data_IF_816014376920
#
_entry.id   IF_816014376920
#
_cell.length_a   1.000
_cell.length_b   1.000
_cell.length_c   1.000
_cell.angle_alpha   90.00
_cell.angle_beta   90.00
_cell.angle_gamma   90.00
#
_symmetry.space_group_name_H-M   'P 1'
#
loop_
_entity.id
_entity.type
_entity.pdbx_description
1 polymer ?
#
# COMPACT_ATOMS: atom_id res chain seq x y z
N UNK A 1 15.65 -21.02 -12.23
CA UNK A 1 14.96 -21.51 -10.60
C UNK A 1 14.15 -20.72 -10.27
N UNK A 2 13.08 -21.37 -10.18
CA UNK A 2 11.71 -20.52 -10.42
C UNK A 2 11.95 -20.45 -8.23
N UNK A 3 11.62 -19.46 -7.83
CA UNK A 3 10.96 -19.43 -6.16
C UNK A 3 9.92 -19.09 -5.85
N UNK A 4 8.95 -20.02 -5.31
CA UNK A 4 7.68 -19.41 -4.73
C UNK A 4 7.30 -19.61 -3.06
N UNK A 5 6.12 -18.80 -2.76
CA UNK A 5 5.64 -18.83 -1.19
C UNK A 5 4.86 -19.39 -0.88
N UNK A 6 4.98 -20.79 0.40
CA UNK A 6 4.32 -21.43 0.81
C UNK A 6 2.87 -20.66 1.62
N UNK A 7 2.14 -20.53 0.72
CA UNK A 7 0.96 -19.80 1.57
C UNK A 7 -0.12 -20.70 0.64
N UNK A 8 -1.79 -20.53 1.42
CA UNK A 8 -2.78 -20.55 1.28
C UNK A 8 -3.47 -20.50 -0.41
N UNK A 9 -4.02 -20.64 -1.23
CA UNK A 9 -4.57 -20.38 -2.42
C UNK A 9 -5.36 -19.03 -1.91
N UNK A 10 -5.10 -18.28 -2.61
CA UNK A 10 -6.11 -16.96 -2.57
C UNK A 10 -5.47 -15.93 -1.52
N UNK A 11 -4.61 -16.12 -0.98
CA UNK A 11 -3.88 -15.07 0.66
C UNK A 11 -3.04 -14.03 -0.36
N UNK A 12 -2.67 -14.63 -1.56
CA UNK A 12 -1.88 -13.35 -2.52
C UNK A 12 -3.11 -13.00 -3.24
N UNK A 13 -3.98 -13.36 -3.79
CA UNK A 13 -5.03 -12.18 -4.08
C UNK A 13 -5.67 -11.05 -2.86
N UNK A 14 -6.02 -11.94 -1.62
CA UNK A 14 -6.29 -11.17 -0.65
C UNK A 14 -5.30 -9.82 -0.16
N UNK A 15 -4.77 -10.42 0.04
CA UNK A 15 -3.27 -9.15 0.22
C UNK A 15 -3.06 -8.32 -0.75
N UNK A 16 -3.56 -8.57 -2.00
CA UNK A 16 -3.51 -7.75 -3.31
C UNK A 16 -4.92 -6.38 -2.36
N UNK A 17 -5.98 -7.28 -2.81
CA UNK A 17 -7.68 -6.73 -2.54
C UNK A 17 -7.09 -5.45 -1.09
N UNK A 18 -6.62 -6.08 0.03
CA UNK A 18 -6.41 -5.28 0.86
C UNK A 18 -5.03 -4.33 0.63
N UNK A 19 -4.28 -4.30 0.02
CA UNK A 19 -3.48 -2.90 -0.63
C UNK A 19 -4.20 -2.07 -1.34
N UNK A 20 -5.22 -2.43 -2.29
CA UNK A 20 -5.97 -2.11 -3.35
C UNK A 20 -7.06 -1.37 -2.14
N UNK A 21 -7.72 -2.00 -1.33
CA UNK A 21 -8.77 -0.95 -0.44
C UNK A 21 -7.58 0.14 0.23
N UNK A 22 -6.74 -0.14 0.57
CA UNK A 22 -5.75 0.61 1.81
C UNK A 22 -5.90 2.25 0.58
N UNK A 23 -5.23 1.88 -0.90
CA UNK A 23 -5.18 2.95 -1.54
C UNK A 23 -6.08 3.89 -1.76
N UNK A 24 -7.26 3.49 -2.32
CA UNK A 24 -8.32 3.71 -1.81
C UNK A 24 -8.83 4.55 -1.25
N UNK A 25 -8.81 4.23 0.03
CA UNK A 25 -8.79 4.99 1.40
C UNK A 25 -8.34 6.01 1.51
N UNK A 26 -6.60 5.98 1.49
CA UNK A 26 -5.81 7.10 1.68
C UNK A 26 -6.18 8.09 0.04
N UNK A 27 -6.54 7.94 -0.82
CA UNK A 27 -7.00 8.70 -2.27
C UNK A 27 -8.18 9.51 -1.36
N UNK A 28 -9.28 8.68 -1.10
CA UNK A 28 -10.44 9.42 -0.69
C UNK A 28 -10.27 10.29 0.43
N UNK A 29 -9.25 10.13 1.55
CA UNK A 29 -8.58 11.29 2.31
C UNK A 29 -7.45 12.20 2.16
N UNK A 30 -6.94 12.01 1.02
CA UNK A 30 -6.57 13.13 0.49
C UNK A 30 -7.67 13.94 -0.37
N UNK A 31 -8.15 13.22 -1.14
CA UNK A 31 -9.63 14.32 -1.67
C UNK A 31 -10.47 15.49 -0.40
N UNK A 32 -10.68 14.92 0.53
CA UNK A 32 -11.33 15.18 1.51
C UNK A 32 -10.21 16.53 2.62
N UNK A 33 -9.37 15.84 2.20
CA UNK A 33 -8.19 17.12 2.86
C UNK A 33 -8.01 18.21 1.63
N UNK A 34 -8.17 18.27 0.88
CA UNK A 34 -7.86 19.45 -0.10
C UNK A 34 -9.02 20.01 -0.18
N UNK A 35 -10.64 19.10 -0.16
CA UNK A 35 -11.48 20.21 -0.04
C UNK A 35 -11.97 20.89 1.65
N UNK A 36 -11.01 21.15 2.59
CA UNK A 36 -10.81 22.07 3.44
C UNK A 36 -11.22 23.40 3.13
N UNK A 37 -11.58 24.47 2.98
CA UNK A 37 -11.55 26.19 3.12
C UNK A 37 -11.13 26.10 4.41
N UNK A 38 -10.33 26.90 4.71
CA UNK A 38 -10.26 27.80 6.16
C UNK A 38 -10.38 29.49 6.04
N UNK A 39 -11.15 29.46 4.85
CA UNK A 39 -12.07 30.89 4.93
C UNK A 39 -12.45 31.55 5.69
N UNK A 40 -12.99 31.05 7.10
CA UNK A 40 -14.06 31.52 8.17
C UNK A 40 -13.02 31.59 9.77
N UNK A 41 -11.74 31.51 9.48
CA UNK A 41 -10.45 31.63 10.39
C UNK A 41 -9.67 32.91 10.53
N UNK A 42 -9.38 32.91 11.57
CA UNK A 42 -8.39 34.25 12.06
C UNK A 42 -7.32 33.86 11.22
N UNK A 43 -6.24 34.81 10.85
CA UNK A 43 -4.95 34.81 9.97
C UNK A 43 -4.21 33.52 10.48
N UNK A 44 -3.74 33.45 11.71
CA UNK A 44 -2.82 32.96 12.40
C UNK A 44 -3.40 31.27 12.07
N UNK A 45 -4.43 31.29 12.77
CA UNK A 45 -5.47 29.45 12.18
C UNK A 45 -5.55 29.63 11.10
N UNK A 46 -5.39 30.29 10.01
CA UNK A 46 -5.85 30.12 8.91
C UNK A 46 -4.16 29.61 8.03
N UNK A 47 -2.78 30.01 8.85
CA UNK A 47 -1.90 29.85 8.13
C UNK A 47 -1.11 28.00 8.97
N UNK A 48 -1.82 27.73 10.05
CA UNK A 48 -1.69 26.97 10.81
C UNK A 48 -2.26 25.32 10.11
N UNK A 49 -3.55 26.04 9.70
CA UNK A 49 -4.24 24.87 8.81
C UNK A 49 -4.04 24.25 7.62
N UNK A 50 -3.72 25.63 7.04
CA UNK A 50 -2.96 25.16 5.41
C UNK A 50 -1.54 23.81 5.68
N UNK A 51 -0.48 24.90 6.30
CA UNK A 51 0.72 24.16 6.87
C UNK A 51 -0.11 22.28 7.48
N UNK A 52 -0.96 22.80 7.94
CA UNK A 52 -0.92 21.26 8.18
C UNK A 52 -1.82 20.37 7.29
N UNK A 53 -2.56 20.91 6.14
CA UNK A 53 -3.40 20.60 5.02
C UNK A 53 -2.12 20.31 4.28
N UNK A 54 -1.18 20.80 4.02
CA UNK A 54 -0.30 20.60 2.48
C UNK A 54 0.56 19.31 3.65
N UNK A 55 0.96 19.41 4.60
CA UNK A 55 1.88 18.18 4.92
C UNK A 55 1.53 17.08 5.09
N UNK A 56 -0.03 17.26 5.55
CA UNK A 56 -0.70 15.76 5.55
C UNK A 56 -1.14 15.20 4.60
N UNK A 57 -1.71 15.96 3.25
CA UNK A 57 -2.25 15.60 2.08
C UNK A 57 -0.84 14.92 1.11
N UNK A 58 0.34 15.46 1.61
CA UNK A 58 1.70 15.24 0.97
C UNK A 58 1.62 13.93 1.35
N UNK A 59 2.04 13.42 2.66
CA UNK A 59 2.51 12.37 3.99
C UNK A 59 1.29 11.19 2.93
N UNK A 60 -0.02 11.67 3.18
CA UNK A 60 -1.40 10.39 2.63
C UNK A 60 -1.11 10.26 1.10
N UNK A 61 -1.02 11.00 0.28
CA UNK A 61 -0.53 11.23 -1.09
C UNK A 61 0.67 9.76 -1.26
N UNK A 62 1.68 10.38 -0.71
CA UNK A 62 2.32 8.94 -0.41
C UNK A 62 2.51 7.77 -0.36
N UNK A 63 1.51 7.54 1.07
CA UNK A 63 1.31 6.26 1.28
C UNK A 63 0.40 5.61 0.04
N UNK A 64 -0.52 6.67 -0.38
CA UNK A 64 -1.27 6.19 -1.34
C UNK A 64 -0.69 4.98 -2.48
N UNK A 65 0.46 5.89 -3.05
CA UNK A 65 1.28 5.22 -3.90
C UNK A 65 2.09 4.65 -3.63
N UNK A 66 2.36 3.78 -2.37
CA UNK A 66 2.88 2.81 -2.27
C UNK A 66 2.02 1.92 -1.77
N UNK A 67 1.08 2.27 -1.38
CA UNK A 67 -0.22 1.04 -1.06
C UNK A 67 -0.26 0.45 -2.64
N UNK A 68 -0.64 1.18 -3.97
CA UNK A 68 -0.97 0.69 -5.20
C UNK A 68 0.50 0.19 -5.55
N UNK A 69 1.83 0.18 -5.37
CA UNK A 69 2.73 0.03 -5.72
C UNK A 69 2.73 -1.56 -4.89
N UNK A 70 2.40 -1.67 -3.95
CA UNK A 70 1.90 -3.10 -3.46
C UNK A 70 1.42 -3.86 -3.82
N UNK A 71 0.42 -3.65 -4.34
CA UNK A 71 -0.70 -4.04 -4.67
C UNK A 71 -0.66 -5.00 -6.24
N UNK A 72 0.11 -4.05 -6.94
CA UNK A 72 0.83 -4.08 -7.82
C UNK A 72 1.85 -5.26 -8.16
N UNK A 73 2.61 -5.41 -7.05
CA UNK A 73 3.78 -6.77 -7.04
C UNK A 73 3.23 -7.93 -6.56
N UNK A 74 1.52 -7.84 -6.45
CA UNK A 74 0.77 -8.83 -6.30
C UNK A 74 0.12 -9.60 -7.81
N UNK A 75 0.03 -8.41 -8.10
CA UNK A 75 -0.78 -8.75 -9.41
C UNK A 75 0.29 -10.07 -10.91
N UNK A 76 1.39 -9.25 -10.73
CA UNK A 76 2.77 -10.29 -11.38
C UNK A 76 2.82 -11.42 -11.31
N UNK A 77 2.61 -12.01 -9.94
CA UNK A 77 2.57 -13.17 -9.34
C UNK A 77 1.77 -14.25 -9.72
N UNK A 78 0.37 -13.58 -9.82
CA UNK A 78 -1.06 -14.22 -10.54
C UNK A 78 -1.19 -14.84 -11.88
N UNK A 79 0.21 -14.19 -12.87
CA UNK A 79 0.27 -14.50 -14.10
C UNK A 79 1.36 -15.33 -14.08
N UNK A 80 2.38 -15.64 -13.50
CA UNK A 80 3.71 -16.30 -13.54
C UNK A 80 4.24 -16.95 -12.43
N UNK A 81 3.03 -17.22 -11.63
CA UNK A 81 3.21 -17.93 -10.02
C UNK A 81 4.80 -18.00 -9.49
N UNK A 82 5.82 -17.38 -9.95
CA UNK A 82 6.81 -17.68 -9.54
C UNK A 82 7.58 -16.03 -8.75
N UNK A 83 8.36 -16.10 -7.72
CA UNK A 83 8.97 -15.12 -7.59
C UNK A 83 10.41 -15.38 -8.97
N UNK A 84 10.91 -14.28 -9.29
CA UNK A 84 11.77 -14.47 -10.15
C UNK A 84 13.52 -14.88 -9.18
N UNK A 85 13.59 -14.54 -7.92
CA UNK A 85 14.56 -14.98 -7.01
C UNK A 85 13.85 -14.88 -5.39
N UNK A 86 14.68 -15.23 -4.82
CA UNK A 86 14.45 -15.30 -2.61
C UNK A 86 14.48 -13.96 -2.40
N UNK A 87 15.18 -13.02 -2.81
CA UNK A 87 14.55 -11.26 -2.46
C UNK A 87 13.43 -10.87 -2.92
N UNK A 88 13.27 -10.76 -4.20
CA UNK A 88 11.12 -10.79 -3.99
C UNK A 88 10.81 -11.41 -3.58
N UNK A 89 10.87 -12.92 -3.49
CA UNK A 89 9.63 -13.63 -2.70
C UNK A 89 9.95 -13.57 -1.18
N UNK A 90 10.77 -13.00 -0.70
CA UNK A 90 11.05 -12.27 0.83
C UNK A 90 10.47 -10.34 1.01
N UNK A 91 10.46 -9.94 -0.14
CA UNK A 91 10.01 -8.67 -0.05
C UNK A 91 8.26 -9.04 -0.22
N UNK A 92 7.51 -10.07 -1.36
CA UNK A 92 6.17 -10.14 -1.00
C UNK A 92 5.85 -10.89 0.21
N UNK A 93 6.51 -11.32 0.88
CA UNK A 93 6.30 -12.21 2.27
C UNK A 93 6.14 -10.91 2.85
N UNK A 94 6.97 -10.04 3.24
CA UNK A 94 6.67 -8.99 4.37
C UNK A 94 5.57 -8.35 3.00
N UNK A 95 5.19 -7.93 2.51
CA UNK A 95 3.77 -7.11 1.96
C UNK A 95 2.22 -8.08 2.66
N UNK A 96 2.30 -9.57 2.80
CA UNK A 96 1.50 -10.11 3.11
C UNK A 96 0.44 -10.08 4.59
N UNK A 97 -0.50 -10.46 5.12
CA UNK A 97 -1.04 -10.05 6.13
C UNK A 97 0.31 -10.64 7.10
N UNK A 98 0.61 -10.37 8.69
CA UNK A 98 1.19 -10.38 9.82
C UNK A 98 1.19 -12.06 10.11
N UNK A 99 0.01 -12.51 9.91
CA UNK A 99 -0.65 -14.10 9.91
C UNK A 99 0.50 -15.18 9.35
N UNK A 100 0.79 -14.18 7.89
CA UNK A 100 2.01 -15.14 6.93
C UNK A 100 2.87 -14.75 6.77
N UNK A 101 3.22 -13.79 7.73
CA UNK A 101 4.85 -13.03 7.63
C UNK A 101 6.06 -14.02 7.65
N UNK A 102 5.89 -15.05 8.26
CA UNK A 102 7.00 -16.21 8.14
C UNK A 102 6.46 -17.36 7.50
N UNK A 103 5.60 -17.10 6.30
CA UNK A 103 5.44 -18.45 5.13
C UNK A 103 6.81 -18.84 4.47
N UNK A 104 7.05 -20.01 4.47
CA UNK A 104 8.28 -21.12 4.02
C UNK A 104 8.60 -19.89 2.28
N UNK A 105 9.82 -19.78 1.68
CA UNK A 105 9.78 -19.55 0.34
C UNK A 105 11.06 -21.02 0.15
N UNK A 106 10.09 -21.58 -0.92
CA UNK A 106 11.02 -22.95 -1.87
C UNK A 106 11.61 -22.57 -2.86
N UNK A 107 12.78 -22.92 -3.41
CA UNK A 107 13.11 -22.77 -4.42
C UNK A 107 13.39 -24.42 -4.82
N UNK A 108 12.83 -24.13 -6.71
CA UNK A 108 12.59 -25.08 -7.82
C UNK A 108 13.38 -25.01 -8.77
#
# INVERSE_FOLDING_TARGET
MAVTLDVPPGVLSRARDAWDDAHDQLSGSVSRLDGVAPAKLSATVTAAVATFLEVWSGEVAVLSRQASANALAFVDLDGDLGASDTAEAARLRSLLPWTYHAAPIQES
#
